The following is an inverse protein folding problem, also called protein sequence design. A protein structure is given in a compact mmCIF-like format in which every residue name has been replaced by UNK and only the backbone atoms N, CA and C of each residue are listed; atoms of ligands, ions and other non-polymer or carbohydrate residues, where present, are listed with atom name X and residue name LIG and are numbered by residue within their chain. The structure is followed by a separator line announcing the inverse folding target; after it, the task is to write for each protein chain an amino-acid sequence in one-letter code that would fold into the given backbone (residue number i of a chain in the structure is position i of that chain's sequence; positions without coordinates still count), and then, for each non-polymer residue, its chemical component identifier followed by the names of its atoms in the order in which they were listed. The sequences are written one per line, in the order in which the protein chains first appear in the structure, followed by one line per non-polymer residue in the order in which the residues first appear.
data_IF_678523376895
#
_entry.id   IF_678523376895
#
_cell.length_a   1.000
_cell.length_b   1.000
_cell.length_c   1.000
_cell.angle_alpha   90.00
_cell.angle_beta   90.00
_cell.angle_gamma   90.00
#
_symmetry.space_group_name_H-M   'P 1'
#
loop_
_entity.id
_entity.type
_entity.pdbx_description
1 polymer ?
#
# COMPACT_ATOMS: atom_id res chain seq x y z
N UNK A 1 27.93 -12.94 89.43
CA UNK A 1 27.09 -14.15 89.23
C UNK A 1 25.78 -14.74 88.57
N UNK A 2 26.70 -15.61 87.91
CA UNK A 2 25.96 -15.92 87.02
C UNK A 2 24.50 -15.36 85.88
N UNK A 3 25.20 -15.76 84.34
CA UNK A 3 24.12 -16.48 83.82
C UNK A 3 24.90 -17.04 82.51
N UNK A 4 25.09 -17.86 82.53
CA UNK A 4 24.71 -18.80 80.42
C UNK A 4 23.94 -18.44 79.57
N UNK A 5 24.23 -18.29 78.48
CA UNK A 5 23.93 -18.19 77.29
C UNK A 5 24.35 -19.03 76.36
N UNK A 6 23.29 -20.39 76.17
CA UNK A 6 23.87 -21.76 75.04
C UNK A 6 23.33 -21.07 73.73
N UNK A 7 24.73 -20.92 73.20
CA UNK A 7 24.49 -20.88 71.29
C UNK A 7 23.84 -22.29 71.05
N UNK A 8 22.12 -22.29 70.34
CA UNK A 8 22.00 -23.76 69.85
C UNK A 8 22.05 -23.33 68.09
N UNK A 9 23.05 -24.71 67.51
CA UNK A 9 23.40 -24.47 66.26
C UNK A 9 22.22 -25.18 65.85
N UNK A 10 21.88 -24.07 64.64
CA UNK A 10 20.32 -24.35 63.41
C UNK A 10 21.45 -24.06 61.98
N UNK A 11 21.15 -25.65 61.89
CA UNK A 11 21.29 -26.14 60.60
C UNK A 11 20.44 -25.53 59.89
N UNK A 12 20.84 -24.77 59.04
CA UNK A 12 19.98 -24.16 57.67
C UNK A 12 20.77 -25.11 56.17
N UNK A 13 20.06 -26.00 56.00
CA UNK A 13 19.98 -26.99 54.71
C UNK A 13 19.17 -25.99 53.69
N UNK A 14 20.86 -25.40 53.04
CA UNK A 14 20.41 -24.66 51.58
C UNK A 14 20.18 -25.66 50.17
N UNK A 15 19.11 -26.05 49.72
CA UNK A 15 18.61 -26.74 48.58
C UNK A 15 18.64 -25.90 47.21
N UNK A 16 20.21 -25.97 46.77
CA UNK A 16 20.38 -25.39 45.55
C UNK A 16 19.85 -25.99 44.59
N UNK A 17 18.79 -25.82 44.31
CA UNK A 17 18.14 -26.40 42.85
C UNK A 17 18.50 -25.51 41.85
N UNK A 18 19.45 -26.08 40.74
CA UNK A 18 20.03 -25.87 39.57
C UNK A 18 19.08 -25.59 38.63
N UNK A 19 18.35 -24.74 38.74
CA UNK A 19 16.90 -24.42 37.11
C UNK A 19 18.44 -24.58 36.27
N UNK A 20 18.33 -25.34 35.45
CA UNK A 20 19.45 -25.27 34.05
C UNK A 20 18.34 -24.99 33.10
N UNK A 21 18.16 -24.06 33.31
CA UNK A 21 17.69 -23.14 31.65
C UNK A 21 18.63 -23.82 30.57
N UNK A 22 18.14 -24.80 29.86
CA UNK A 22 18.61 -24.93 28.46
C UNK A 22 17.85 -23.66 27.80
N UNK A 23 18.74 -23.06 27.27
CA UNK A 23 18.46 -21.84 26.02
C UNK A 23 18.49 -22.98 24.80
N UNK A 24 17.82 -23.65 24.86
CA UNK A 24 17.53 -24.16 23.36
C UNK A 24 17.41 -22.73 22.13
N UNK A 25 19.12 -23.06 21.62
CA UNK A 25 19.60 -22.33 20.63
C UNK A 25 18.86 -22.18 19.08
N UNK A 26 18.02 -21.61 19.42
CA UNK A 26 16.95 -21.34 17.89
C UNK A 26 18.09 -21.35 16.65
N UNK A 27 18.22 -21.96 16.09
CA UNK A 27 19.15 -22.01 14.80
C UNK A 27 18.20 -20.68 14.02
N UNK A 28 19.57 -20.17 13.71
CA UNK A 28 18.58 -18.83 12.67
C UNK A 28 18.03 -19.34 11.49
N UNK A 29 16.84 -18.69 11.25
CA UNK A 29 16.74 -19.33 9.41
C UNK A 29 17.93 -19.28 8.81
N UNK A 30 17.54 -20.23 7.69
CA UNK A 30 18.19 -19.94 6.70
C UNK A 30 17.43 -18.96 5.58
N UNK A 31 18.28 -18.40 4.90
CA UNK A 31 18.05 -17.25 4.04
C UNK A 31 18.30 -18.15 2.65
N UNK A 32 17.51 -18.35 1.66
CA UNK A 32 17.46 -18.83 0.73
C UNK A 32 18.22 -17.50 -0.52
N UNK A 33 18.42 -17.59 -1.58
CA UNK A 33 19.05 -16.15 -2.50
C UNK A 33 19.70 -15.10 -1.73
N UNK A 34 20.37 -14.90 -1.00
CA UNK A 34 20.96 -13.89 0.01
C UNK A 34 21.86 -12.94 -0.93
N UNK A 35 22.38 -13.70 -2.31
CA UNK A 35 23.22 -13.47 -3.09
C UNK A 35 22.36 -12.22 -3.94
N UNK A 36 21.18 -12.09 -3.82
CA UNK A 36 20.07 -11.02 -4.22
C UNK A 36 20.43 -9.53 -3.30
N UNK A 37 21.06 -10.12 -2.31
CA UNK A 37 21.66 -8.32 -1.63
C UNK A 37 22.51 -7.83 -2.31
N UNK A 38 23.62 -8.57 -3.25
CA UNK A 38 24.98 -7.77 -3.81
C UNK A 38 24.39 -7.40 -4.75
N UNK A 39 22.78 -6.93 -5.57
CA UNK A 39 22.29 -6.36 -6.15
C UNK A 39 21.98 -4.78 -5.95
N UNK A 40 22.09 -4.92 -4.45
CA UNK A 40 22.04 -2.98 -3.32
C UNK A 40 23.40 -2.09 -3.99
N UNK A 41 22.82 -1.43 -4.94
CA UNK A 41 24.00 -0.22 -5.10
C UNK A 41 23.37 0.93 -5.97
N UNK A 42 23.90 1.92 -4.90
CA UNK A 42 23.36 3.21 -5.06
C UNK A 42 23.95 4.14 -6.61
N UNK A 43 24.89 3.43 -7.37
CA UNK A 43 25.54 3.96 -8.36
C UNK A 43 24.85 4.04 -9.78
N UNK A 44 23.70 3.02 -9.93
CA UNK A 44 23.07 2.93 -11.06
C UNK A 44 22.30 4.14 -11.59
N UNK A 45 21.75 4.36 -10.91
CA UNK A 45 20.92 5.82 -10.67
C UNK A 45 20.25 6.53 -9.98
N UNK A 46 20.43 7.94 -10.21
CA UNK A 46 20.58 9.30 -9.55
C UNK A 46 19.11 9.36 -8.72
N UNK A 47 19.45 9.10 -7.40
CA UNK A 47 18.16 9.27 -6.11
C UNK A 47 17.32 10.52 -6.18
N UNK A 48 16.49 10.59 -6.24
CA UNK A 48 15.58 11.88 -5.82
C UNK A 48 14.32 11.44 -5.20
N UNK A 49 14.31 12.25 -3.97
CA UNK A 49 13.12 12.51 -3.65
C UNK A 49 11.97 13.64 -4.09
N UNK A 50 10.67 13.12 -4.18
CA UNK A 50 9.78 14.29 -4.86
C UNK A 50 8.65 14.51 -3.07
N UNK A 51 8.30 15.82 -3.70
CA UNK A 51 6.82 16.07 -2.67
C UNK A 51 5.55 16.02 -4.26
N UNK A 52 4.45 15.54 -3.62
CA UNK A 52 3.51 15.77 -4.08
C UNK A 52 2.47 16.66 -3.43
N UNK A 53 1.19 17.28 -4.02
CA UNK A 53 0.17 17.93 -3.74
C UNK A 53 -0.57 17.53 -2.92
N UNK A 54 -0.64 17.51 -1.57
CA UNK A 54 -1.55 17.03 -1.12
C UNK A 54 -2.45 18.57 0.11
N UNK A 55 -2.19 19.58 -0.68
CA UNK A 55 -3.44 20.64 -0.47
C UNK A 55 -3.53 21.65 -1.34
N UNK A 56 -4.51 21.02 -1.95
CA UNK A 56 -5.17 21.24 -3.39
C UNK A 56 -6.95 22.31 -2.54
N UNK A 57 -7.03 21.27 -1.49
CA UNK A 57 -8.38 21.75 -0.74
C UNK A 57 -9.35 22.05 -1.57
N UNK A 58 -9.65 20.88 -2.54
CA UNK A 58 -10.73 20.92 -3.05
C UNK A 58 -12.15 21.47 -2.08
N UNK A 59 -12.81 22.40 -2.74
CA UNK A 59 -14.10 22.93 -2.08
C UNK A 59 -15.00 22.10 -2.68
N UNK A 60 -16.16 21.84 -2.10
CA UNK A 60 -17.22 20.79 -2.56
C UNK A 60 -18.11 21.32 -4.14
N UNK A 61 -17.87 22.59 -4.32
CA UNK A 61 -17.69 22.90 -5.46
C UNK A 61 -17.28 22.13 -6.59
N UNK A 62 -16.29 21.73 -6.12
CA UNK A 62 -15.05 21.22 -6.90
C UNK A 62 -15.27 20.21 -7.10
N UNK A 63 -15.53 19.65 -6.09
CA UNK A 63 -15.33 18.22 -6.32
C UNK A 63 -17.41 17.58 -6.84
N UNK A 64 -18.11 18.39 -6.35
CA UNK A 64 -19.34 18.01 -7.25
C UNK A 64 -19.22 18.28 -9.03
N UNK A 65 -18.28 19.45 -9.31
CA UNK A 65 -18.09 19.31 -10.67
C UNK A 65 -17.22 17.99 -11.38
N UNK A 66 -16.43 17.55 -10.38
CA UNK A 66 -16.00 16.73 -10.63
C UNK A 66 -16.61 15.21 -10.99
N UNK A 67 -17.22 15.16 -9.87
CA UNK A 67 -18.45 14.28 -9.56
C UNK A 67 -19.12 14.05 -11.00
N UNK A 68 -20.21 15.22 -11.50
CA UNK A 68 -20.45 15.45 -12.35
C UNK A 68 -19.87 14.92 -13.71
N UNK A 69 -18.80 15.31 -13.94
CA UNK A 69 -17.94 15.17 -15.10
C UNK A 69 -18.07 13.28 -15.34
N UNK A 70 -17.99 12.91 -14.65
CA UNK A 70 -17.92 11.28 -14.43
C UNK A 70 -18.83 10.72 -14.69
N UNK A 71 -20.44 11.19 -13.71
CA UNK A 71 -21.61 10.87 -13.89
C UNK A 71 -22.37 11.25 -15.63
N UNK A 72 -21.93 12.23 -16.01
CA UNK A 72 -21.90 12.57 -17.71
C UNK A 72 -21.36 12.23 -18.31
N UNK A 73 -19.70 11.53 -18.26
CA UNK A 73 -19.18 10.51 -19.00
C UNK A 73 -19.78 8.90 -19.09
N UNK A 74 -19.86 8.52 -18.08
CA UNK A 74 -20.44 7.42 -17.71
C UNK A 74 -22.11 7.11 -18.01
N UNK A 75 -22.35 7.79 -18.49
CA UNK A 75 -24.02 8.27 -18.02
C UNK A 75 -24.50 7.74 -16.87
N UNK A 76 -23.97 7.95 -15.74
CA UNK A 76 -24.76 7.24 -14.91
C UNK A 76 -24.92 8.47 -13.12
N UNK A 77 -25.92 8.59 -13.30
CA UNK A 77 -25.91 9.62 -11.94
C UNK A 77 -25.99 8.73 -10.32
N UNK A 78 -25.44 9.26 -9.50
CA UNK A 78 -25.84 9.06 -7.58
C UNK A 78 -27.06 9.90 -7.64
N UNK A 79 -28.54 9.25 -7.52
CA UNK A 79 -29.69 9.59 -7.91
C UNK A 79 -29.94 9.92 -6.67
N UNK A 80 -30.14 9.27 -5.63
CA UNK A 80 -30.01 9.20 -4.23
C UNK A 80 -29.12 9.52 -3.07
N UNK A 81 -28.67 10.84 -3.27
CA UNK A 81 -27.02 11.20 -2.97
C UNK A 81 -27.52 11.14 -1.06
N UNK A 82 -26.23 10.26 -0.43
CA UNK A 82 -26.19 10.33 0.84
C UNK A 82 -24.62 10.81 1.38
N UNK A 83 -24.27 11.98 1.62
CA UNK A 83 -22.85 12.43 1.71
C UNK A 83 -22.49 12.38 3.26
N UNK A 84 -21.50 11.40 3.23
CA UNK A 84 -20.96 11.31 4.73
C UNK A 84 -19.72 11.72 4.78
N UNK A 85 -18.85 12.62 5.49
CA UNK A 85 -17.69 12.98 5.92
C UNK A 85 -17.05 11.62 6.58
N UNK A 86 -15.54 11.22 6.28
CA UNK A 86 -14.92 10.13 6.69
C UNK A 86 -13.81 10.40 6.99
N UNK A 87 -13.26 10.60 8.18
CA UNK A 87 -12.61 11.85 8.63
C UNK A 87 -12.22 13.23 8.46
N UNK A 88 -10.79 13.67 8.70
CA UNK A 88 -10.90 14.97 8.61
C UNK A 88 -10.92 15.58 6.87
N UNK A 89 -10.60 14.79 6.09
CA UNK A 89 -10.20 15.38 4.67
C UNK A 89 -11.09 14.60 3.36
N UNK A 90 -11.88 13.03 4.17
CA UNK A 90 -12.63 12.66 2.86
C UNK A 90 -13.91 13.13 2.96
N UNK A 91 -14.38 12.76 1.51
CA UNK A 91 -15.73 12.86 1.36
C UNK A 91 -16.68 11.88 0.84
N UNK A 92 -17.37 10.81 0.89
CA UNK A 92 -18.42 9.92 0.56
C UNK A 92 -19.16 10.36 0.42
N UNK A 93 -19.82 10.55 -1.01
CA UNK A 93 -20.80 10.14 -2.32
C UNK A 93 -21.29 9.28 -2.66
N UNK A 94 -22.76 8.48 -2.03
CA UNK A 94 -22.54 6.96 -2.57
C UNK A 94 -24.84 7.01 -2.64
N UNK A 95 -25.27 6.21 -3.57
CA UNK A 95 -26.63 6.20 -3.71
C UNK A 95 -27.44 5.47 -2.52
N UNK A 96 -28.14 6.03 -1.81
CA UNK A 96 -29.02 5.29 -0.73
C UNK A 96 -29.61 4.24 -1.56
N UNK A 97 -30.19 3.91 -2.53
CA UNK A 97 -30.96 2.54 -3.06
C UNK A 97 -30.03 1.88 -3.30
N UNK A 98 -28.69 1.66 -4.40
CA UNK A 98 -27.14 1.01 -4.28
C UNK A 98 -26.25 1.48 -4.19
N UNK A 99 -25.79 0.82 -2.59
CA UNK A 99 -24.78 1.52 -1.84
C UNK A 99 -23.34 1.14 -2.89
N UNK A 100 -23.65 0.48 -3.45
CA UNK A 100 -22.29 -0.02 -4.48
C UNK A 100 -21.82 1.20 -5.81
N UNK A 101 -22.62 2.17 -6.04
CA UNK A 101 -22.73 3.39 -6.72
C UNK A 101 -22.42 4.67 -5.63
N UNK A 102 -20.94 4.63 -5.70
CA UNK A 102 -20.26 6.03 -4.77
C UNK A 102 -19.25 6.86 -5.33
N UNK A 103 -18.82 7.42 -4.76
CA UNK A 103 -17.71 8.61 -5.00
C UNK A 103 -16.55 8.65 -3.75
N UNK A 104 -15.79 8.24 -3.62
CA UNK A 104 -15.17 8.88 -2.59
C UNK A 104 -14.14 9.42 -2.63
N UNK A 105 -13.47 10.69 -1.98
CA UNK A 105 -12.55 12.02 -2.73
C UNK A 105 -11.67 12.17 -1.48
N UNK A 106 -10.49 12.49 -1.25
CA UNK A 106 -9.62 13.25 -0.36
C UNK A 106 -9.86 14.92 -1.05
N UNK A 107 -10.13 15.25 -0.59
CA UNK A 107 -10.52 17.14 -0.78
C UNK A 107 -9.17 17.65 -0.33
N UNK A 108 -7.74 16.84 0.21
CA UNK A 108 -6.48 17.76 0.08
C UNK A 108 -5.58 17.17 -1.21
N UNK A 109 -5.91 15.76 -1.45
CA UNK A 109 -5.09 15.49 -2.79
C UNK A 109 -5.77 15.35 -3.91
N UNK A 110 -7.17 15.57 -4.25
CA UNK A 110 -7.87 14.92 -5.28
C UNK A 110 -7.58 13.92 -5.53
N UNK A 111 -7.66 12.94 -4.68
CA UNK A 111 -7.70 11.19 -4.45
C UNK A 111 -8.63 11.09 -4.97
N UNK A 112 -9.42 9.60 -5.69
CA UNK A 112 -10.94 9.50 -5.51
C UNK A 112 -11.15 7.90 -5.93
N UNK A 113 -11.89 7.37 -5.62
CA UNK A 113 -12.28 5.81 -5.84
C UNK A 113 -13.88 6.28 -6.37
N UNK A 114 -14.33 5.50 -7.56
CA UNK A 114 -15.60 5.36 -7.98
C UNK A 114 -16.23 4.61 -8.29
N UNK A 115 -17.52 4.18 -8.19
CA UNK A 115 -18.18 3.26 -8.54
C UNK A 115 -19.41 3.52 -9.19
N UNK A 116 -19.78 2.64 -10.45
CA UNK A 116 -21.07 3.24 -11.45
C UNK A 116 -22.07 2.05 -11.20
N UNK A 117 -21.48 1.25 -10.27
CA UNK A 117 -22.55 -0.45 -9.66
C UNK A 117 -22.37 -1.25 -9.81
N UNK A 118 -22.35 -2.22 -8.95
CA UNK A 118 -21.65 -3.46 -9.28
C UNK A 118 -22.89 -5.00 -9.15
N UNK A 119 -23.88 -4.55 -8.89
CA UNK A 119 -25.49 -5.20 -8.86
C UNK A 119 -25.32 -6.21 -10.22
N UNK A 120 -25.01 -5.35 -11.32
CA UNK A 120 -25.02 -6.24 -12.67
C UNK A 120 -24.24 -7.03 -12.89
N UNK A 121 -22.85 -7.33 -12.22
CA UNK A 121 -22.12 -8.19 -11.81
C UNK A 121 -21.99 -9.42 -11.23
N UNK A 122 -22.90 -9.72 -10.11
CA UNK A 122 -23.55 -10.32 -9.60
C UNK A 122 -24.08 -11.85 -9.57
N UNK A 123 -24.73 -11.81 -11.52
CA UNK A 123 -25.33 -12.63 -11.69
C UNK A 123 -24.43 -13.50 -12.02
N UNK A 124 -24.72 -15.40 -12.08
CA UNK A 124 -24.20 -16.28 -12.60
C UNK A 124 -24.34 -16.80 -14.20
N UNK A 125 -23.50 -15.38 -14.59
CA UNK A 125 -23.24 -14.85 -15.67
C UNK A 125 -22.32 -14.66 -16.38
N UNK A 126 -21.47 -14.50 -16.92
CA UNK A 126 -19.92 -14.02 -17.99
C UNK A 126 -20.67 -12.59 -18.50
N UNK A 127 -19.92 -11.31 -17.97
CA UNK A 127 -20.19 -10.13 -18.65
C UNK A 127 -20.14 -10.46 -19.97
N UNK A 128 -21.04 -9.81 -21.15
CA UNK A 128 -21.11 -10.15 -22.40
C UNK A 128 -19.48 -8.83 -22.62
N UNK A 129 -19.24 -8.94 -24.30
CA UNK A 129 -18.48 -7.93 -25.07
C UNK A 129 -17.36 -7.52 -23.89
N UNK A 130 -16.91 -8.01 -22.90
CA UNK A 130 -15.42 -7.81 -22.25
C UNK A 130 -14.12 -7.36 -23.54
N UNK A 131 -13.94 -6.32 -23.02
CA UNK A 131 -12.56 -5.94 -23.90
C UNK A 131 -11.48 -7.30 -23.52
N UNK A 132 -10.90 -7.27 -24.56
CA UNK A 132 -9.44 -8.23 -24.33
C UNK A 132 -8.47 -7.05 -24.03
N UNK A 133 -7.55 -7.68 -23.32
CA UNK A 133 -6.22 -6.74 -22.88
C UNK A 133 -5.92 -5.86 -23.18
N UNK A 134 -5.87 -5.82 -24.87
CA UNK A 134 -5.02 -4.38 -25.79
C UNK A 134 -6.25 -3.34 -26.24
N UNK A 135 -7.34 -4.32 -26.16
CA UNK A 135 -8.63 -3.05 -26.40
C UNK A 135 -8.99 -2.39 -25.03
N UNK A 136 -8.88 -3.01 -23.47
CA UNK A 136 -8.80 -2.78 -22.41
C UNK A 136 -7.55 -0.90 -22.42
N UNK A 137 -6.78 -1.77 -22.47
CA UNK A 137 -5.55 -0.99 -22.50
C UNK A 137 -5.73 0.77 -23.09
N UNK A 138 -6.55 0.33 -24.32
CA UNK A 138 -6.64 1.31 -25.21
C UNK A 138 -8.18 2.06 -25.00
N UNK A 139 -8.90 1.66 -24.14
CA UNK A 139 -9.80 2.45 -23.85
C UNK A 139 -9.77 3.06 -22.57
N UNK A 140 -9.12 2.29 -21.50
CA UNK A 140 -8.40 2.95 -20.53
C UNK A 140 -7.91 4.31 -20.51
N UNK A 141 -7.10 4.69 -21.45
CA UNK A 141 -6.43 5.84 -21.65
C UNK A 141 -7.71 6.84 -22.46
N UNK A 142 -8.39 6.22 -23.04
CA UNK A 142 -9.22 7.25 -23.53
C UNK A 142 -10.19 7.60 -22.48
N UNK A 143 -10.31 6.81 -21.52
CA UNK A 143 -11.20 6.95 -20.59
C UNK A 143 -10.45 8.16 -19.62
N UNK A 144 -9.06 8.31 -19.59
CA UNK A 144 -8.26 9.24 -18.68
C UNK A 144 -8.33 10.47 -19.43
N UNK A 145 -8.24 10.40 -20.68
CA UNK A 145 -8.05 11.53 -21.50
C UNK A 145 -9.22 12.22 -21.60
N UNK A 146 -10.38 11.65 -21.33
CA UNK A 146 -11.79 12.02 -21.31
C UNK A 146 -11.94 13.03 -20.52
N UNK A 147 -11.48 12.26 -19.07
CA UNK A 147 -11.84 12.67 -17.90
C UNK A 147 -10.92 14.03 -17.42
N UNK A 148 -9.79 14.14 -18.38
CA UNK A 148 -9.22 15.23 -17.83
C UNK A 148 -7.71 14.64 -17.04
N UNK A 149 -7.92 13.41 -16.70
CA UNK A 149 -7.74 12.42 -15.84
C UNK A 149 -5.76 11.91 -16.50
N UNK A 150 -5.53 12.17 -17.75
CA UNK A 150 -4.42 11.30 -18.28
C UNK A 150 -2.67 11.55 -17.39
N UNK A 151 -2.10 10.98 -17.41
CA UNK A 151 -0.84 11.19 -16.59
C UNK A 151 0.09 11.85 -17.90
N UNK A 152 0.99 12.38 -17.14
CA UNK A 152 2.18 13.12 -18.22
C UNK A 152 2.81 11.72 -18.56
N UNK A 153 3.10 11.56 -20.20
CA UNK A 153 3.51 10.48 -20.76
C UNK A 153 5.05 9.83 -20.16
N UNK A 154 5.76 10.89 -19.52
CA UNK A 154 7.00 10.92 -18.96
C UNK A 154 6.98 9.87 -17.44
N UNK A 155 5.31 10.07 -16.61
CA UNK A 155 5.20 9.45 -15.09
C UNK A 155 4.52 8.22 -15.47
N UNK A 156 4.58 7.60 -16.60
CA UNK A 156 3.63 6.26 -17.07
C UNK A 156 4.94 5.42 -16.93
N UNK A 157 4.39 4.66 -15.80
CA UNK A 157 5.28 3.19 -15.64
C UNK A 157 4.33 1.52 -15.80
N UNK A 158 5.20 0.91 -15.21
CA UNK A 158 4.46 -0.55 -15.85
C UNK A 158 2.59 -0.32 -15.72
N UNK A 159 2.56 -1.30 -16.87
CA UNK A 159 0.91 -1.51 -16.69
C UNK A 159 0.43 -2.68 -16.62
N UNK A 160 0.03 -3.26 -15.53
CA UNK A 160 -0.63 -4.36 -15.04
C UNK A 160 -2.02 -4.97 -15.82
N UNK A 161 -2.49 -5.79 -16.85
CA UNK A 161 -3.95 -5.77 -17.21
C UNK A 161 -4.14 -7.67 -16.17
N UNK A 162 -5.09 -7.52 -16.11
CA UNK A 162 -5.80 -8.30 -15.47
C UNK A 162 -7.62 -8.61 -15.51
N UNK A 163 -8.21 -9.34 -14.63
CA UNK A 163 -9.60 -9.07 -14.46
C UNK A 163 -10.64 -9.78 -13.07
N UNK A 164 -11.84 -9.43 -12.98
CA UNK A 164 -12.15 -10.23 -11.95
C UNK A 164 -13.13 -11.08 -12.64
N UNK A 165 -13.16 -12.50 -11.85
CA UNK A 165 -13.79 -13.37 -12.19
C UNK A 165 -15.16 -13.58 -10.86
N UNK A 166 -15.89 -14.70 -11.05
CA UNK A 166 -16.35 -14.99 -9.74
C UNK A 166 -16.71 -16.52 -10.19
N UNK A 167 -16.05 -17.39 -9.29
CA UNK A 167 -16.27 -18.59 -9.17
C UNK A 167 -17.36 -19.39 -8.29
N UNK A 168 -18.32 -19.86 -9.06
CA UNK A 168 -19.29 -20.24 -8.20
C UNK A 168 -19.38 -21.97 -8.05
N UNK A 169 -20.11 -22.74 -7.27
CA UNK A 169 -20.38 -23.84 -6.80
C UNK A 169 -22.19 -24.48 -7.11
N UNK A 170 -22.26 -24.90 -8.02
CA UNK A 170 -23.37 -25.57 -8.42
C UNK A 170 -23.92 -26.51 -7.08
N UNK A 171 -25.46 -26.67 -7.41
CA UNK A 171 -25.70 -27.67 -6.45
C UNK A 171 -25.85 -28.82 -6.68
N UNK A 172 -25.19 -28.94 -7.58
CA UNK A 172 -25.02 -31.05 -8.70
C UNK A 172 -23.33 -30.94 -8.43
N UNK A 173 -22.67 -29.97 -7.39
CA UNK A 173 -21.21 -30.10 -7.41
C UNK A 173 -20.36 -29.28 -8.45
N UNK A 174 -20.94 -28.95 -9.26
CA UNK A 174 -19.75 -28.59 -10.81
C UNK A 174 -19.36 -27.21 -9.96
N UNK A 175 -18.49 -26.86 -10.78
CA UNK A 175 -17.53 -25.12 -10.38
C UNK A 175 -17.63 -25.01 -11.66
N UNK A 176 -18.30 -23.52 -11.65
CA UNK A 176 -18.51 -22.46 -12.87
C UNK A 176 -17.48 -21.37 -12.75
N UNK A 177 -16.82 -20.59 -13.52
CA UNK A 177 -16.03 -19.47 -13.84
C UNK A 177 -16.90 -18.56 -14.31
N UNK A 178 -16.77 -16.97 -13.91
CA UNK A 178 -17.78 -16.49 -14.70
C UNK A 178 -16.80 -14.82 -14.99
N UNK A 179 -16.42 -14.62 -15.94
CA UNK A 179 -15.60 -13.12 -16.06
C UNK A 179 -16.85 -11.89 -16.38
N UNK A 180 -16.02 -11.25 -15.04
CA UNK A 180 -17.08 -9.70 -14.78
C UNK A 180 -16.53 -8.79 -15.35
N UNK A 181 -14.89 -8.39 -15.32
CA UNK A 181 -14.79 -7.09 -15.75
C UNK A 181 -13.20 -7.57 -16.05
N UNK A 182 -12.41 -6.61 -16.89
CA UNK A 182 -11.08 -6.37 -17.07
C UNK A 182 -10.60 -5.36 -16.55
N UNK A 183 -9.21 -5.65 -16.11
CA UNK A 183 -9.38 -4.47 -15.06
C UNK A 183 -7.50 -4.33 -15.69
N UNK A 184 -7.57 -2.68 -15.97
CA UNK A 184 -6.27 -1.66 -16.48
C UNK A 184 -5.57 -1.55 -15.13
N UNK A 185 -4.75 -1.76 -14.54
CA UNK A 185 -3.48 -0.95 -13.67
C UNK A 185 -2.56 -0.01 -14.57
N UNK A 186 -2.29 1.33 -13.92
CA UNK A 186 -1.10 2.19 -14.24
C UNK A 186 -0.44 2.38 -13.08
N UNK A 187 0.75 2.33 -12.78
CA UNK A 187 1.92 2.46 -12.12
C UNK A 187 2.19 3.66 -12.57
N UNK A 188 2.98 4.33 -11.46
CA UNK A 188 3.96 5.37 -11.98
C UNK A 188 5.16 5.25 -11.96
N UNK A 189 5.39 5.85 -12.51
CA UNK A 189 7.65 5.73 -12.38
C UNK A 189 7.89 7.45 -12.73
N UNK A 190 9.12 7.47 -12.22
CA UNK A 190 9.86 8.63 -11.90
C UNK A 190 10.97 8.75 -11.98
N UNK A 191 11.68 8.84 -13.19
CA UNK A 191 12.90 9.13 -13.56
C UNK A 191 13.89 7.37 -13.58
N UNK A 192 12.42 6.97 -14.40
CA UNK A 192 13.16 5.72 -14.93
C UNK A 192 13.06 4.20 -13.35
N UNK A 193 12.65 5.10 -12.01
CA UNK A 193 12.47 4.29 -11.31
C UNK A 193 10.95 4.21 -10.96
N UNK A 194 10.41 2.74 -10.81
CA UNK A 194 9.04 2.83 -10.59
C UNK A 194 8.38 3.00 -8.85
N UNK A 195 7.13 3.52 -8.98
CA UNK A 195 6.91 4.23 -7.84
C UNK A 195 5.79 3.32 -7.09
N UNK A 196 6.17 2.85 -5.94
CA UNK A 196 4.85 1.60 -5.34
C UNK A 196 4.32 2.36 -4.00
N UNK A 197 3.49 2.22 -3.56
CA UNK A 197 2.71 2.95 -2.32
C UNK A 197 1.26 3.49 -2.85
N UNK A 198 0.69 4.66 -2.62
CA UNK A 198 -0.34 5.02 -2.86
C UNK A 198 -0.36 5.02 -4.56
N UNK A 199 0.95 5.66 -5.26
CA UNK A 199 0.58 6.30 -6.58
C UNK A 199 0.21 5.48 -7.96
N UNK A 200 -0.85 5.27 -7.70
CA UNK A 200 -1.70 4.24 -9.20
C UNK A 200 -3.22 4.91 -9.90
N UNK A 201 -3.18 4.43 -10.30
CA UNK A 201 -4.34 4.47 -11.50
C UNK A 201 -4.93 2.91 -11.73
N UNK A 202 -6.33 2.69 -11.30
CA UNK A 202 -6.83 1.34 -11.60
C UNK A 202 -8.34 1.77 -11.94
N UNK A 203 -8.46 1.16 -13.13
CA UNK A 203 -9.88 0.83 -14.15
C UNK A 203 -10.23 -0.53 -14.21
N UNK A 204 -11.84 -0.79 -13.16
CA UNK A 204 -12.26 -2.24 -14.11
C UNK A 204 -12.98 -1.41 -14.78
N UNK A 205 -13.25 -2.40 -15.85
CA UNK A 205 -14.40 -1.91 -16.68
C UNK A 205 -14.95 -3.51 -17.30
N UNK A 206 -16.67 -3.02 -17.31
CA UNK A 206 -17.58 -3.98 -17.96
C UNK A 206 -17.62 -3.99 -19.35
N UNK A 207 -19.15 -4.41 -19.73
CA UNK A 207 -19.85 -4.57 -20.82
C UNK A 207 -19.41 -3.43 -21.78
N UNK A 208 -18.62 -3.47 -23.09
CA UNK A 208 -17.77 -2.97 -24.43
C UNK A 208 -17.21 -1.46 -23.41
N UNK A 209 -16.47 -2.04 -22.67
CA UNK A 209 -15.47 -0.93 -21.83
C UNK A 209 -16.05 -0.12 -21.11
N UNK A 210 -17.14 -0.20 -20.55
CA UNK A 210 -17.65 1.29 -19.73
C UNK A 210 -16.82 0.76 -18.34
N UNK A 211 -16.52 2.33 -17.69
CA UNK A 211 -16.31 2.31 -16.46
C UNK A 211 -16.99 1.74 -15.48
N UNK A 212 -16.90 0.21 -14.82
CA UNK A 212 -17.39 0.02 -13.87
C UNK A 212 -16.86 0.76 -12.08
N UNK A 213 -15.71 0.66 -12.06
CA UNK A 213 -14.93 1.40 -10.81
C UNK A 213 -13.61 1.76 -11.24
N UNK A 214 -13.41 3.37 -10.58
CA UNK A 214 -11.96 3.50 -10.96
C UNK A 214 -11.81 4.12 -9.62
N UNK A 215 -10.17 3.72 -9.00
CA UNK A 215 -9.47 4.56 -8.60
C UNK A 215 -8.30 5.30 -8.80
N UNK A 216 -7.86 6.49 -8.93
CA UNK A 216 -7.31 7.62 -8.73
C UNK A 216 -6.24 8.50 -7.89
N UNK A 217 -5.46 8.10 -8.16
CA UNK A 217 -4.21 8.13 -6.78
C UNK A 217 -3.04 8.74 -7.37
N UNK A 218 -2.80 9.97 -8.18
CA UNK A 218 -1.78 10.34 -9.02
C UNK A 218 -1.64 12.08 -9.38
N UNK A 219 -1.04 11.58 -7.43
CA UNK A 219 -1.07 13.46 -7.04
C UNK A 219 0.05 13.82 -7.93
N UNK A 220 -0.14 15.35 -7.63
CA UNK A 220 1.17 16.49 -8.94
C UNK A 220 2.24 16.83 -7.88
N UNK A 221 3.47 16.38 -8.85
CA UNK A 221 4.89 16.84 -7.96
C UNK A 221 4.88 18.14 -8.04
N UNK A 222 5.10 18.72 -6.66
CA UNK A 222 5.38 19.68 -7.23
C UNK A 222 6.66 20.41 -7.16
N UNK A 223 7.62 19.74 -6.08
CA UNK A 223 9.45 19.67 -6.08
C UNK A 223 9.94 18.41 -5.99
N UNK A 224 11.44 18.70 -6.47
CA UNK A 224 12.67 17.44 -6.68
C UNK A 224 13.33 17.55 -5.36
N UNK A 225 14.07 17.26 -4.93
CA UNK A 225 15.55 17.10 -4.34
C UNK A 225 16.01 16.05 -4.91
N UNK A 226 17.39 16.10 -5.37
CA UNK A 226 18.41 15.29 -5.90
C UNK A 226 18.94 14.76 -4.24
N UNK A 227 18.86 13.72 -4.12
CA UNK A 227 19.74 13.13 -2.41
C UNK A 227 21.27 12.59 -2.77
N UNK A 228 21.60 13.89 -2.16
CA UNK A 228 23.60 13.33 -1.39
C UNK A 228 23.74 12.19 -0.66
N UNK A 229 25.12 12.15 -1.14
CA UNK A 229 25.81 10.58 0.06
C UNK A 229 25.86 11.16 0.92
N UNK A 230 25.77 12.00 1.82
CA UNK A 230 25.80 12.45 2.76
C UNK A 230 24.36 12.25 3.21
N UNK A 231 23.33 12.45 3.06
CA UNK A 231 22.06 12.06 3.68
C UNK A 231 21.59 10.51 3.35
N UNK A 232 22.31 9.70 2.47
CA UNK A 232 22.35 8.36 2.96
C UNK A 232 22.53 7.08 3.49
N UNK A 233 21.90 6.28 3.92
CA UNK A 233 22.70 4.94 4.51
C UNK A 233 23.69 4.42 3.68
N UNK A 234 24.50 3.92 4.22
CA UNK A 234 25.30 3.07 3.41
C UNK A 234 24.53 1.37 3.66
N UNK A 235 25.41 1.11 1.47
CA UNK A 235 24.80 -0.29 1.22
C UNK A 235 25.02 -1.06 2.44
N UNK A 236 25.90 -1.37 3.12
CA UNK A 236 25.90 -2.46 3.95
C UNK A 236 25.09 -2.33 5.28
N UNK A 237 24.43 -0.85 5.78
CA UNK A 237 23.62 -0.30 6.66
C UNK A 237 22.07 -1.06 6.06
N UNK A 238 21.47 -0.86 4.76
CA UNK A 238 20.76 -1.28 4.13
C UNK A 238 20.57 -2.88 3.56
N UNK A 239 21.16 -3.88 4.13
CA UNK A 239 21.92 -5.12 4.23
C UNK A 239 21.32 -5.66 5.24
N UNK A 240 21.80 -4.76 6.25
CA UNK A 240 22.10 -4.87 7.75
C UNK A 240 20.26 -4.69 7.95
N UNK A 241 19.79 -3.40 7.38
CA UNK A 241 18.67 -3.56 7.85
C UNK A 241 17.71 -4.31 7.45
N UNK A 242 17.66 -4.90 5.88
CA UNK A 242 17.08 -6.05 5.55
C UNK A 242 16.98 -7.17 6.42
N UNK A 243 18.43 -7.73 6.79
CA UNK A 243 18.42 -8.55 7.33
C UNK A 243 18.10 -8.83 8.71
N UNK A 244 18.10 -7.92 9.27
CA UNK A 244 17.12 -7.12 10.97
C UNK A 244 15.67 -7.73 10.86
N UNK A 245 15.03 -6.97 9.78
CA UNK A 245 13.85 -7.51 9.41
C UNK A 245 13.34 -8.41 9.21
N UNK A 246 14.25 -9.20 8.48
CA UNK A 246 13.70 -10.54 8.05
C UNK A 246 13.84 -11.39 9.13
N UNK A 247 15.19 -10.98 10.05
CA UNK A 247 15.09 -12.06 11.62
C UNK A 247 14.02 -11.60 12.34
N UNK A 248 13.26 -10.70 12.43
CA UNK A 248 12.15 -10.11 13.16
C UNK A 248 10.93 -10.32 12.45
N UNK A 249 10.87 -10.52 11.48
CA UNK A 249 9.24 -10.81 10.53
C UNK A 249 9.10 -12.59 10.80
N UNK A 250 10.52 -13.31 10.49
CA UNK A 250 10.55 -15.05 10.44
C UNK A 250 10.03 -15.74 11.78
N UNK A 251 10.49 -14.97 12.76
CA UNK A 251 10.03 -15.73 14.17
C UNK A 251 10.21 -17.31 13.95
N UNK A 252 9.31 -18.17 14.14
CA UNK A 252 9.36 -19.64 13.83
C UNK A 252 9.70 -20.30 12.81
N UNK A 253 9.70 -19.61 11.53
CA UNK A 253 10.04 -19.93 9.98
C UNK A 253 11.39 -20.71 10.17
N UNK A 254 11.22 -21.93 9.13
CA UNK A 254 12.20 -22.67 9.31
C UNK A 254 13.32 -22.13 8.04
N UNK A 255 12.55 -21.19 7.32
CA UNK A 255 13.68 -21.03 6.06
C UNK A 255 12.84 -20.01 5.07
N UNK A 256 13.66 -18.95 4.41
CA UNK A 256 13.19 -17.53 4.13
C UNK A 256 13.52 -17.94 2.84
N UNK A 257 12.68 -17.28 1.74
CA UNK A 257 13.13 -17.74 0.67
C UNK A 257 13.10 -15.99 0.15
N UNK A 258 14.38 -15.59 -0.08
CA UNK A 258 14.23 -13.80 -0.69
C UNK A 258 13.89 -14.10 -2.07
N UNK A 259 12.99 -12.94 -2.47
CA UNK A 259 12.48 -13.27 -4.29
C UNK A 259 13.29 -12.03 -4.77
N UNK A 260 13.18 -11.06 -4.12
CA UNK A 260 13.58 -9.88 -4.79
C UNK A 260 13.64 -8.66 -3.93
N UNK A 261 14.95 -8.10 -4.43
CA UNK A 261 15.49 -7.12 -3.98
C UNK A 261 15.72 -5.84 -4.46
N UNK A 262 14.67 -4.47 -4.95
CA UNK A 262 14.44 -4.14 -5.89
C UNK A 262 14.42 -2.20 -4.99
N UNK A 263 15.26 -1.67 -6.03
CA UNK A 263 15.24 -0.02 -5.57
C UNK A 263 13.99 0.55 -6.40
N UNK A 264 13.48 0.93 -5.97
CA UNK A 264 11.76 1.66 -5.77
C UNK A 264 11.78 3.55 -5.28
N UNK A 265 10.88 3.99 -5.69
CA UNK A 265 10.98 5.21 -5.20
C UNK A 265 9.04 4.84 -4.07
N UNK A 266 8.92 5.16 -2.90
CA UNK A 266 7.93 4.66 -2.08
C UNK A 266 6.98 6.01 -1.88
N UNK A 267 5.94 5.93 -1.97
CA UNK A 267 5.19 7.01 -2.26
C UNK A 267 4.10 6.68 -0.56
N UNK A 268 4.27 7.76 0.42
CA UNK A 268 3.56 7.55 1.68
C UNK A 268 2.30 7.74 1.30
N UNK A 269 1.47 8.54 0.21
CA UNK A 269 0.24 8.83 -0.14
C UNK A 269 -0.44 10.89 1.05
N UNK A 270 0.90 10.66 1.51
CA UNK A 270 0.81 12.04 2.37
C UNK A 270 1.76 13.15 2.01
N UNK A 271 2.49 13.18 0.73
CA UNK A 271 2.31 14.02 0.01
C UNK A 271 4.29 14.05 -0.28
N UNK A 272 4.79 12.74 0.50
CA UNK A 272 5.83 12.41 0.30
C UNK A 272 6.77 11.01 -0.40
N UNK A 273 7.17 11.40 -1.83
CA UNK A 273 7.78 10.27 -2.55
C UNK A 273 9.38 10.20 -2.26
N UNK A 274 10.08 9.24 -1.65
CA UNK A 274 11.50 8.94 -1.02
C UNK A 274 12.13 7.50 -1.67
N UNK A 275 13.46 7.09 -2.17
CA UNK A 275 13.98 6.16 -2.70
C UNK A 275 14.03 5.04 -1.65
N UNK A 276 13.48 3.97 -1.84
CA UNK A 276 13.60 2.78 -0.64
C UNK A 276 13.82 1.28 -1.49
N UNK A 277 14.49 0.48 -0.77
CA UNK A 277 14.55 -0.81 -1.25
C UNK A 277 13.10 -1.66 -1.20
N UNK A 278 12.31 -2.11 -1.95
CA UNK A 278 11.34 -3.12 -1.77
C UNK A 278 12.08 -4.45 -1.82
N UNK A 279 11.79 -5.24 -0.56
CA UNK A 279 11.92 -6.54 -0.38
C UNK A 279 10.98 -7.35 -0.42
N UNK A 280 10.80 -8.61 -1.51
CA UNK A 280 9.72 -9.88 -1.49
C UNK A 280 10.13 -11.16 -1.09
N UNK A 281 9.93 -11.35 0.04
CA UNK A 281 10.11 -12.59 0.27
C UNK A 281 8.82 -13.92 0.30
N UNK A 282 9.16 -15.25 1.05
CA UNK A 282 8.34 -15.88 1.28
C UNK A 282 8.91 -16.72 2.20
N UNK A 283 8.43 -16.91 3.72
CA UNK A 283 8.40 -17.38 4.24
C UNK A 283 8.12 -18.76 5.18
N UNK A 284 8.57 -19.61 4.69
CA UNK A 284 8.38 -21.32 5.37
C UNK A 284 8.28 -21.66 6.28
N UNK A 285 6.66 -21.65 6.79
CA UNK A 285 6.56 -22.29 8.45
C UNK A 285 6.32 -24.19 8.29
N UNK A 286 6.57 -24.70 9.29
CA UNK A 286 5.95 -25.95 9.37
C UNK A 286 5.80 -26.67 10.47
N UNK A 287 3.82 -26.77 10.84
CA UNK A 287 4.03 -27.54 12.44
C UNK A 287 4.55 -28.81 11.69
N UNK A 288 3.69 -29.64 12.98
CA UNK A 288 3.55 -31.28 13.17
C UNK A 288 2.75 -31.89 11.93
N UNK A 289 2.01 -31.20 11.38
CA UNK A 289 0.97 -31.64 10.41
C UNK A 289 0.96 -31.19 8.94
N UNK A 290 1.31 -29.71 9.00
CA UNK A 290 1.42 -29.03 7.93
C UNK A 290 2.39 -28.14 7.39
N UNK A 291 2.79 -27.78 6.11
CA UNK A 291 3.47 -26.74 6.08
C UNK A 291 2.93 -25.75 4.73
N UNK A 292 3.48 -24.60 5.21
CA UNK A 292 2.95 -23.30 4.85
C UNK A 292 3.69 -22.30 4.39
N UNK A 293 3.33 -21.40 3.25
CA UNK A 293 4.29 -20.19 2.81
C UNK A 293 3.40 -19.16 3.06
N UNK A 294 3.62 -17.96 3.88
CA UNK A 294 3.47 -17.03 3.85
C UNK A 294 4.28 -15.60 3.19
N UNK A 295 3.67 -15.14 2.54
CA UNK A 295 4.26 -13.98 1.69
C UNK A 295 4.44 -12.81 2.88
N UNK A 296 6.07 -12.55 2.74
CA UNK A 296 6.18 -11.07 3.67
C UNK A 296 7.27 -10.04 2.69
N UNK A 297 6.65 -9.37 2.57
CA UNK A 297 7.03 -7.93 1.58
C UNK A 297 7.43 -6.72 2.49
N UNK A 298 8.03 -6.00 2.25
CA UNK A 298 8.77 -4.84 3.24
C UNK A 298 9.71 -3.39 2.08
N UNK A 299 9.69 -2.57 3.07
CA UNK A 299 10.32 -1.18 2.50
C UNK A 299 11.48 -0.62 3.28
N UNK A 300 12.78 -0.62 2.62
CA UNK A 300 13.79 -0.17 3.75
C UNK A 300 14.22 0.97 3.08
N UNK A 301 13.77 2.29 3.80
CA UNK A 301 14.49 3.71 3.00
C UNK A 301 16.33 3.61 2.61
N UNK A 302 16.41 4.25 1.86
CA UNK A 302 17.65 4.75 1.66
C UNK A 302 18.18 5.80 2.72
N UNK A 303 17.44 6.91 2.96
CA UNK A 303 17.49 7.86 3.63
C UNK A 303 18.37 7.94 4.97
N UNK A 304 18.94 8.47 5.93
CA UNK A 304 19.36 8.37 6.90
C UNK A 304 18.18 8.73 7.99
N UNK A 305 17.31 9.93 7.25
CA UNK A 305 16.54 10.31 8.11
C UNK A 305 14.80 10.63 6.98
N UNK A 306 14.42 9.55 6.26
CA UNK A 306 13.24 9.53 5.76
C UNK A 306 12.00 10.62 6.28
N UNK A 307 11.25 10.78 5.61
CA UNK A 307 10.38 12.35 5.42
C UNK A 307 8.92 11.16 5.38
N UNK A 308 9.07 10.10 4.29
CA UNK A 308 7.69 9.09 3.97
C UNK A 308 7.72 8.28 5.40
N UNK A 309 6.20 7.98 5.34
CA UNK A 309 5.62 7.34 6.32
C UNK A 309 5.86 5.51 5.46
N UNK A 310 6.71 5.17 6.02
CA UNK A 310 6.63 3.33 6.01
C UNK A 310 5.94 2.51 6.61
N UNK A 311 5.15 1.58 6.03
CA UNK A 311 4.72 0.89 7.27
C UNK A 311 5.23 0.07 8.86
N UNK A 312 6.04 0.17 8.22
CA UNK A 312 7.04 -0.31 10.02
C UNK A 312 7.53 1.01 10.97
N UNK A 313 6.97 1.90 10.24
CA UNK A 313 6.73 3.01 11.52
C UNK A 313 5.95 3.55 12.24
N UNK A 314 6.20 3.50 13.70
CA UNK A 314 4.91 3.68 14.58
C UNK A 314 4.51 5.19 14.24
N UNK A 315 5.19 6.10 14.13
CA UNK A 315 4.95 7.26 13.80
C UNK A 315 5.53 7.93 12.95
N UNK A 316 4.52 9.19 11.69
CA UNK A 316 5.33 9.60 10.96
C UNK A 316 6.30 10.79 11.30
N UNK A 317 7.76 11.00 10.70
CA UNK A 317 8.73 11.78 11.18
C UNK A 317 8.57 13.20 10.28
N UNK A 318 7.29 13.44 10.19
CA UNK A 318 6.48 14.78 9.45
C UNK A 318 7.32 15.90 10.48
N UNK A 319 7.93 16.61 9.97
CA UNK A 319 8.06 18.20 10.60
C UNK A 319 6.61 18.59 9.84
N UNK A 320 5.65 18.91 10.72
CA UNK A 320 4.28 20.53 9.99
C UNK A 320 4.69 21.33 9.19
N UNK A 321 4.36 20.93 7.92
CA UNK A 321 4.38 22.08 6.95
C UNK A 321 3.87 23.22 7.96
N UNK A 322 4.44 23.90 8.14
CA UNK A 322 4.29 25.55 8.57
C UNK A 322 3.39 26.17 7.54
N UNK A 323 2.12 26.20 7.28
CA UNK A 323 1.20 26.89 6.57
C UNK A 323 -0.20 27.00 7.88
N UNK A 324 -0.30 28.20 8.67
CA UNK A 324 -1.49 28.56 8.77
C UNK A 324 -2.76 27.56 9.27
N UNK A 325 -2.77 27.19 10.51
CA UNK A 325 -3.62 26.22 10.93
C UNK A 325 -4.75 27.16 11.48
N UNK A 326 -4.31 28.06 12.16
CA UNK A 326 -5.37 29.60 12.93
C UNK A 326 -6.51 30.06 12.12
N UNK A 327 -6.57 29.97 10.65
CA UNK A 327 -7.29 30.74 10.14
C UNK A 327 -8.77 30.43 9.38
N UNK A 328 -8.56 28.46 9.63
CA UNK A 328 -9.91 27.68 8.73
C UNK A 328 -10.78 27.41 9.75
N UNK A 329 -9.94 27.67 11.33
CA UNK A 329 -11.40 27.33 12.33
C UNK A 329 -12.26 28.46 12.70
N UNK A 330 -11.67 29.50 11.94
CA UNK A 330 -13.14 30.97 12.52
C UNK A 330 -13.37 31.59 11.40
N UNK A 331 -13.72 30.95 10.46
CA UNK A 331 -15.11 30.96 9.44
C UNK A 331 -15.61 29.60 9.11
N UNK A 332 -16.01 28.89 10.21
CA UNK A 332 -17.52 28.19 10.18
C UNK A 332 -18.23 27.88 10.71
N UNK A 333 -18.29 29.50 12.06
CA UNK A 333 -19.68 29.45 12.68
C UNK A 333 -19.38 30.95 12.02
N UNK A 334 -19.79 31.73 11.07
CA UNK A 334 -20.47 33.11 10.30
C UNK A 334 -21.29 32.71 8.93
#
# INVERSE_FOLDING_TARGET
MKKNIKLKNLALLFCITSLSFTSTIQALPIVQNAELLDKIDFKSKALISYQTDVSLNLNKDSIQKRLKKIEEYTNREISNRKIQESGKNNLIIQDSTDSSIFFDIDSLSGSFSYSSSMEKYYKEESTPNLLNNKEALSMAYKHLESLDLMPKKEQLGEVTQGGLNMATRKENGDTADYKKMTSIRIDRELNGIPVLGDSRIFINMGTDGEIANMIYQWDKILSSKKITSTEKISVDDVKKNIYNRLEKGAKNTVKINLNSVDLVLYDDGKGVIEPAYHVETQLFYKNKKDSYDVPFDFYVPVLKKPQAFYPFMDKPNLKPLKNNEEQILNSIDE
#
